data_IF_976884036288
#
_entry.id   IF_976884036288
#
_cell.length_a   1.000
_cell.length_b   1.000
_cell.length_c   1.000
_cell.angle_alpha   90.00
_cell.angle_beta   90.00
_cell.angle_gamma   90.00
#
_symmetry.space_group_name_H-M   'P 1'
#
loop_
_entity.id
_entity.type
_entity.pdbx_description
1 polymer ?
#
# COMPACT_ATOMS: atom_id res chain seq x y z
N UNK A 1 33.00 -31.60 -55.43
CA UNK A 1 33.36 -31.29 -54.24
C UNK A 1 32.16 -30.65 -53.10
N UNK A 2 31.47 -31.56 -52.50
CA UNK A 2 30.49 -30.45 -51.79
C UNK A 2 31.19 -30.32 -50.20
N UNK A 3 31.37 -29.76 -49.80
CA UNK A 3 31.43 -28.42 -48.66
C UNK A 3 30.62 -28.14 -48.08
N UNK A 4 29.87 -28.94 -47.30
CA UNK A 4 28.35 -28.51 -46.36
C UNK A 4 28.51 -27.36 -45.52
N UNK A 5 27.46 -26.77 -45.78
CA UNK A 5 26.81 -25.39 -45.01
C UNK A 5 26.75 -25.73 -43.45
N UNK A 6 27.59 -25.36 -42.85
CA UNK A 6 27.19 -25.61 -41.29
C UNK A 6 26.26 -23.71 -40.94
N UNK A 7 24.85 -23.94 -41.41
CA UNK A 7 23.97 -22.94 -39.91
C UNK A 7 24.06 -23.01 -38.99
N UNK A 8 25.12 -22.23 -38.32
CA UNK A 8 25.08 -21.83 -37.04
C UNK A 8 23.99 -21.05 -36.55
N UNK A 9 22.49 -21.50 -35.64
CA UNK A 9 21.49 -21.33 -35.19
C UNK A 9 22.12 -21.29 -34.02
N UNK A 10 22.41 -19.55 -33.81
CA UNK A 10 22.34 -18.87 -32.45
C UNK A 10 20.76 -19.30 -32.00
N UNK A 11 20.51 -19.77 -31.15
CA UNK A 11 19.17 -19.71 -30.10
C UNK A 11 19.39 -18.56 -28.72
N UNK A 12 18.73 -17.52 -29.21
CA UNK A 12 18.26 -16.44 -28.73
C UNK A 12 17.99 -17.03 -26.91
N UNK A 13 18.54 -17.28 -26.27
CA UNK A 13 17.55 -17.52 -24.93
C UNK A 13 17.61 -16.28 -24.25
N UNK A 14 16.44 -15.79 -24.11
CA UNK A 14 15.65 -14.69 -23.92
C UNK A 14 15.53 -14.98 -22.50
N UNK A 15 16.34 -14.79 -21.19
CA UNK A 15 16.23 -15.00 -19.83
C UNK A 15 15.34 -14.47 -19.40
N UNK A 16 13.85 -14.53 -19.22
CA UNK A 16 12.83 -13.57 -18.48
C UNK A 16 13.86 -13.29 -16.98
N UNK A 17 14.07 -11.93 -16.26
CA UNK A 17 13.86 -12.10 -15.13
C UNK A 17 12.83 -11.87 -14.66
N UNK A 18 12.23 -12.82 -13.56
CA UNK A 18 11.22 -12.87 -12.90
C UNK A 18 11.30 -11.51 -11.82
N UNK A 19 11.06 -10.63 -12.29
CA UNK A 19 10.68 -9.62 -11.00
C UNK A 19 10.25 -10.55 -9.99
N UNK A 20 10.37 -9.68 -8.40
CA UNK A 20 9.77 -10.30 -7.58
C UNK A 20 8.58 -9.92 -7.58
N UNK A 21 7.32 -10.38 -7.38
CA UNK A 21 5.78 -10.01 -7.47
C UNK A 21 6.09 -8.79 -6.05
N UNK A 22 5.42 -8.15 -6.63
CA UNK A 22 5.16 -6.62 -5.65
C UNK A 22 3.63 -7.07 -4.67
N UNK A 23 4.18 -7.39 -3.20
CA UNK A 23 3.09 -7.76 -2.43
C UNK A 23 2.71 -6.57 -1.13
N UNK A 24 1.50 -6.20 -0.76
CA UNK A 24 1.21 -5.48 -0.27
C UNK A 24 1.04 -6.15 1.45
N UNK A 25 0.97 -5.65 2.41
CA UNK A 25 0.67 -6.55 3.89
C UNK A 25 -0.78 -5.69 3.85
N UNK A 26 -1.39 -6.38 4.32
CA UNK A 26 -3.19 -5.63 4.51
C UNK A 26 -2.99 -5.76 6.44
N UNK A 27 -3.15 -4.58 6.79
CA UNK A 27 -3.37 -4.50 8.29
C UNK A 27 -5.10 -5.03 8.69
N UNK A 28 -4.71 -5.45 10.23
CA UNK A 28 -5.71 -6.57 10.61
C UNK A 28 -6.89 -5.37 10.83
N UNK A 29 -6.66 -4.23 11.15
CA UNK A 29 -7.49 -3.12 11.75
C UNK A 29 -7.10 -1.81 11.42
N UNK A 30 -7.83 -0.96 10.79
CA UNK A 30 -7.34 0.69 10.88
C UNK A 30 -8.00 1.63 11.63
N UNK A 31 -7.37 2.59 12.23
CA UNK A 31 -8.03 2.90 13.68
C UNK A 31 -7.75 4.17 13.18
N UNK A 32 -8.97 5.35 13.43
CA UNK A 32 -8.77 7.05 12.99
C UNK A 32 -8.41 7.57 13.92
N UNK A 33 -7.51 8.50 13.40
CA UNK A 33 -6.68 8.85 14.89
C UNK A 33 -5.43 8.21 15.41
N UNK A 34 -4.99 6.82 14.93
CA UNK A 34 -3.81 6.24 15.13
C UNK A 34 -2.97 6.16 13.80
N UNK A 35 -1.83 6.56 14.28
CA UNK A 35 -0.91 5.89 12.92
C UNK A 35 -0.73 4.41 12.89
N UNK A 36 -0.90 4.05 11.22
CA UNK A 36 -0.46 2.68 10.74
C UNK A 36 0.46 2.33 10.04
N UNK A 37 1.53 1.40 9.99
CA UNK A 37 2.65 1.29 9.11
C UNK A 37 2.30 0.14 8.13
N UNK A 38 2.10 0.75 6.76
CA UNK A 38 1.96 -0.10 5.44
C UNK A 38 3.67 -0.45 5.05
N UNK A 39 3.28 -1.71 4.48
CA UNK A 39 5.02 -2.31 4.42
C UNK A 39 4.64 -3.12 2.83
N UNK A 40 5.41 -2.68 2.33
CA UNK A 40 5.19 -3.78 0.99
C UNK A 40 6.70 -4.72 0.74
N UNK A 41 7.00 -5.73 -0.43
CA UNK A 41 8.01 -6.42 -0.86
C UNK A 41 7.86 -6.78 -2.82
N UNK A 42 8.96 -6.84 -2.81
CA UNK A 42 9.36 -7.03 -4.39
C UNK A 42 8.59 -6.01 -5.29
N UNK A 43 8.58 -6.22 -6.83
CA UNK A 43 8.71 -5.06 -7.71
C UNK A 43 10.07 -4.88 -7.82
N UNK A 44 10.60 -3.73 -8.84
CA UNK A 44 11.68 -3.11 -9.27
C UNK A 44 11.77 -2.24 -7.66
N UNK A 45 13.40 -2.23 -7.68
CA UNK A 45 13.99 -1.78 -6.38
C UNK A 45 14.42 -0.06 -6.23
N UNK A 46 13.40 0.34 -7.23
CA UNK A 46 13.78 2.10 -7.70
C UNK A 46 11.83 2.80 -7.55
N UNK A 47 11.36 2.95 -6.34
CA UNK A 47 10.29 3.78 -6.22
C UNK A 47 9.41 3.36 -6.38
N UNK A 48 8.05 3.62 -5.69
CA UNK A 48 6.80 3.33 -5.43
C UNK A 48 6.34 4.25 -5.28
N UNK A 49 4.53 4.22 -6.18
CA UNK A 49 3.73 5.20 -6.23
C UNK A 49 2.97 4.81 -5.13
N UNK A 50 2.45 4.85 -3.73
CA UNK A 50 1.75 5.12 -3.01
C UNK A 50 0.08 5.66 -3.23
N UNK A 51 -0.82 5.25 -3.16
CA UNK A 51 -1.78 5.62 -3.04
C UNK A 51 -2.80 5.05 -1.83
N UNK A 52 -4.08 5.90 -1.29
CA UNK A 52 -5.09 5.28 -0.63
C UNK A 52 -6.61 5.57 -1.11
N UNK A 53 -7.02 4.73 -1.46
CA UNK A 53 -8.36 4.62 -2.37
C UNK A 53 -9.60 4.63 -1.46
N UNK A 54 -10.04 5.09 -1.47
CA UNK A 54 -11.94 5.03 -0.68
C UNK A 54 -13.02 4.88 -1.80
N UNK A 55 -13.40 3.88 -1.87
CA UNK A 55 -14.93 3.47 -2.96
C UNK A 55 -14.23 3.61 -4.17
N UNK A 56 -12.69 3.30 -4.77
CA UNK A 56 -11.88 4.08 -5.84
C UNK A 56 -11.21 5.35 -6.21
N UNK A 57 -11.86 6.18 -5.30
CA UNK A 57 -11.88 7.83 -4.75
C UNK A 57 -9.88 7.62 -4.11
N UNK A 58 -9.26 8.53 -4.44
CA UNK A 58 -7.88 9.19 -4.06
C UNK A 58 -8.44 10.10 -2.67
N UNK A 59 -8.04 9.27 -1.79
CA UNK A 59 -8.14 10.02 -0.42
C UNK A 59 -6.88 10.89 0.50
N UNK A 60 -5.80 9.96 -0.53
CA UNK A 60 -4.63 10.07 0.71
C UNK A 60 -3.43 10.08 -0.68
N UNK A 61 -2.31 10.47 0.06
CA UNK A 61 -1.07 10.55 -1.01
C UNK A 61 -1.12 9.77 -1.95
N UNK A 62 -0.11 10.37 -3.42
CA UNK A 62 0.19 10.03 -4.52
C UNK A 62 1.81 10.16 -4.52
N UNK A 63 2.01 10.00 -3.56
CA UNK A 63 3.99 10.38 -3.83
C UNK A 63 4.52 8.92 -3.73
N UNK A 64 5.70 9.64 -4.34
CA UNK A 64 7.24 8.32 -4.56
C UNK A 64 8.08 8.36 -3.66
N UNK A 65 7.30 7.05 -3.28
CA UNK A 65 8.12 6.42 -2.14
C UNK A 65 9.61 5.93 -2.45
N UNK A 66 10.90 5.81 -1.85
CA UNK A 66 11.73 5.13 -2.28
C UNK A 66 12.28 4.15 -0.91
N UNK A 67 11.20 3.56 -0.60
CA UNK A 67 11.10 2.94 0.25
C UNK A 67 10.26 1.68 0.30
N UNK A 68 10.10 0.72 1.71
CA UNK A 68 9.04 -0.53 1.15
C UNK A 68 8.12 -0.30 2.40
N UNK A 69 8.75 1.06 3.16
CA UNK A 69 7.31 1.17 4.04
C UNK A 69 6.57 2.48 4.06
N UNK A 70 5.35 2.64 4.50
CA UNK A 70 4.63 4.03 4.08
C UNK A 70 4.11 4.45 5.83
N UNK A 71 3.95 5.20 7.00
CA UNK A 71 3.46 5.14 7.59
C UNK A 71 2.16 6.43 6.97
N UNK A 72 0.57 5.70 7.57
CA UNK A 72 -0.52 6.31 7.60
C UNK A 72 -0.95 6.90 8.71
N UNK A 73 -1.37 8.13 8.57
CA UNK A 73 -2.29 8.94 9.99
C UNK A 73 -3.75 8.25 9.43
N UNK A 74 -4.44 7.95 10.66
CA UNK A 74 -5.89 7.52 10.39
C UNK A 74 -6.14 8.80 10.47
N UNK A 75 -5.87 9.85 10.63
CA UNK A 75 -6.88 11.37 10.51
C UNK A 75 -7.19 11.34 9.20
N UNK A 76 -6.74 10.89 7.99
CA UNK A 76 -6.70 11.11 6.54
C UNK A 76 -8.28 10.31 6.28
N UNK A 77 -8.54 9.16 6.81
CA UNK A 77 -9.73 8.61 6.67
C UNK A 77 -10.95 8.22 8.39
N UNK A 78 -12.29 8.99 6.97
CA UNK A 78 -12.81 8.63 8.24
C UNK A 78 -13.66 7.41 9.10
N UNK A 79 -13.76 7.44 9.97
CA UNK A 79 -14.23 6.42 10.37
C UNK A 79 -15.55 5.34 10.15
N UNK A 80 -16.12 4.62 10.00
CA UNK A 80 -16.77 3.57 9.29
C UNK A 80 -17.14 3.92 7.69
N UNK A 81 -15.38 4.41 7.13
CA UNK A 81 -15.40 4.17 5.41
C UNK A 81 -14.32 2.83 5.86
N UNK A 82 -14.28 2.48 4.48
CA UNK A 82 -13.72 1.32 3.80
C UNK A 82 -12.42 1.74 2.74
N UNK A 83 -11.23 1.55 3.49
CA UNK A 83 -9.94 1.84 2.46
C UNK A 83 -9.47 0.85 2.08
N UNK A 84 -8.60 0.94 0.99
CA UNK A 84 -7.62 -0.30 -0.19
C UNK A 84 -6.59 0.90 -0.14
N UNK A 85 -5.42 0.32 0.76
CA UNK A 85 -4.20 0.77 0.00
C UNK A 85 -3.80 -0.07 -1.28
N UNK A 86 -2.81 0.96 -2.45
CA UNK A 86 -2.74 0.33 -3.64
C UNK A 86 -1.23 1.26 -3.60
N UNK A 87 -0.32 -0.02 -4.01
CA UNK A 87 1.43 0.31 -4.38
C UNK A 87 1.26 0.25 -6.08
N UNK A 88 1.64 1.19 -6.60
CA UNK A 88 2.38 0.97 -8.10
C UNK A 88 3.61 1.15 -8.14
N UNK A 89 4.45 -0.12 -8.69
CA UNK A 89 6.39 0.11 -8.93
C UNK A 89 6.06 1.07 -10.17
N UNK A 90 7.36 1.72 -10.58
CA UNK A 90 7.57 2.24 -11.95
C UNK A 90 7.65 1.52 -12.90
N UNK A 91 7.83 -0.07 -12.72
CA UNK A 91 7.63 -0.60 -14.06
C UNK A 91 6.33 -0.90 -14.23
N UNK A 92 5.33 -0.83 -13.42
CA UNK A 92 3.37 -0.91 -13.59
C UNK A 92 3.09 -1.83 -13.38
N UNK A 93 3.78 -2.34 -12.53
CA UNK A 93 3.41 -3.47 -11.43
C UNK A 93 2.49 -2.92 -10.09
N UNK A 94 1.27 -3.60 -9.49
CA UNK A 94 0.49 -3.12 -8.84
C UNK A 94 0.00 -4.09 -7.72
N UNK A 95 0.15 -3.65 -6.27
CA UNK A 95 -0.05 -4.35 -4.96
C UNK A 95 -1.36 -3.41 -4.37
N UNK A 96 -2.47 -4.58 -3.56
CA UNK A 96 -3.49 -3.48 -3.16
C UNK A 96 -4.10 -4.66 -2.02
N UNK A 97 -4.20 -4.09 -0.83
CA UNK A 97 -4.78 -4.51 0.52
C UNK A 97 -6.11 -5.11 -0.44
N UNK A 98 -6.85 -6.22 0.94
CA UNK A 98 -8.09 -6.23 0.84
C UNK A 98 -8.73 -4.69 1.76
N UNK A 99 -10.21 -4.84 1.25
CA UNK A 99 -10.79 -3.58 2.07
C UNK A 99 -10.51 -3.72 3.95
N UNK A 100 -10.18 -2.18 4.40
CA UNK A 100 -10.41 -2.59 5.87
C UNK A 100 -11.44 -1.83 6.13
N UNK A 101 -11.89 -1.60 6.98
CA UNK A 101 -12.89 -1.01 7.73
C UNK A 101 -12.05 -0.45 8.73
N UNK A 102 -12.47 1.22 9.07
CA UNK A 102 -12.05 2.00 9.80
C UNK A 102 -12.77 2.32 10.86
N UNK A 103 -12.01 2.32 12.31
CA UNK A 103 -12.75 1.81 13.09
C UNK A 103 -12.66 3.70 13.85
N UNK A 104 -13.68 3.69 14.92
CA UNK A 104 -13.71 5.24 15.42
C UNK A 104 -12.73 5.27 16.78
N UNK A 105 -11.77 5.71 17.05
CA UNK A 105 -11.21 5.62 18.47
C UNK A 105 -10.43 7.21 18.33
N UNK A 106 -10.86 8.33 17.55
CA UNK A 106 -10.69 9.69 17.98
C UNK A 106 -10.79 9.88 19.57
N UNK A 107 -10.40 9.19 20.49
CA UNK A 107 -10.54 9.31 21.77
C UNK A 107 -10.75 10.95 22.03
N UNK A 108 -12.41 11.67 22.67
CA UNK A 108 -12.19 12.55 22.72
C UNK A 108 -11.30 13.42 23.97
N UNK A 109 -10.75 14.51 23.21
CA UNK A 109 -9.67 15.27 24.93
C UNK A 109 -10.55 15.06 26.14
N UNK A 110 -9.94 14.62 27.20
CA UNK A 110 -10.42 14.27 28.44
C UNK A 110 -10.61 15.19 29.25
N UNK A 111 -12.20 15.71 28.67
CA UNK A 111 -12.59 16.85 29.60
C UNK A 111 -14.44 16.64 29.52
N UNK A 112 -14.94 15.32 29.40
CA UNK A 112 -16.16 15.36 29.25
C UNK A 112 -16.62 14.42 30.65
N UNK A 113 -16.26 14.90 31.93
CA UNK A 113 -16.50 14.15 33.35
C UNK A 113 -17.60 15.31 34.01
N UNK A 114 -18.71 15.45 33.66
CA UNK A 114 -19.43 16.40 34.34
C UNK A 114 -19.03 16.78 35.49
N UNK A 115 -19.07 18.08 36.38
CA UNK A 115 -18.78 18.22 37.60
C UNK A 115 -19.96 17.47 38.04
N UNK A 116 -19.85 16.48 39.17
CA UNK A 116 -20.91 15.63 39.91
C UNK A 116 -21.22 16.55 40.73
N UNK A 117 -23.27 17.34 40.35
CA UNK A 117 -23.80 18.24 40.80
C UNK A 117 -23.97 17.93 42.21
N UNK A 118 -23.29 18.39 43.37
CA UNK A 118 -23.65 18.30 44.91
C UNK A 118 -25.20 18.60 44.85
N UNK A 119 -25.46 17.44 44.69
CA UNK A 119 -27.25 17.60 45.02
C UNK A 119 -27.03 18.78 46.71
N UNK A 120 -28.20 19.58 46.66
CA UNK A 120 -28.60 20.21 47.52
C UNK A 120 -28.92 19.84 49.22
#
# INVERSE_FOLDING_TARGET
>A
MQFSAFILAFGLVASALAADPLVINTPAELIQCESTVITWSGGTDWGTASSIKDNGNIIGDNDLIFDTSYQFSGEAAPAGTTVVFVVSDVSGDQASTAPIVVSNSCEPPFDVVPPRAALT
#
